data_IF_011854235737
#
_entry.id   IF_011854235737
#
_cell.length_a   1.000
_cell.length_b   1.000
_cell.length_c   1.000
_cell.angle_alpha   90.00
_cell.angle_beta   90.00
_cell.angle_gamma   90.00
#
_symmetry.space_group_name_H-M   'P 1'
#
loop_
_entity.id
_entity.type
_entity.pdbx_description
1 polymer ?
#
# COMPACT_ATOMS: atom_id res chain seq x y z
N UNK A 1 -14.33 -15.57 20.92
CA UNK A 1 -15.09 -13.95 20.84
C UNK A 1 -13.79 -13.17 20.79
N UNK A 2 -14.00 -11.96 19.84
CA UNK A 2 -12.57 -11.51 19.51
C UNK A 2 -12.22 -10.65 21.13
N UNK A 3 -11.29 -10.23 21.61
CA UNK A 3 -10.77 -9.46 22.85
C UNK A 3 -11.70 -7.99 23.09
N UNK A 4 -12.08 -7.47 23.88
CA UNK A 4 -13.01 -6.36 23.85
C UNK A 4 -12.34 -5.42 23.48
N UNK A 5 -10.34 -5.18 23.15
CA UNK A 5 -10.04 -4.35 22.65
C UNK A 5 -10.05 -4.45 20.77
N UNK A 6 -10.54 -5.42 20.65
CA UNK A 6 -10.54 -5.25 18.92
C UNK A 6 -11.94 -5.20 18.58
N UNK A 7 -12.80 -5.25 19.46
CA UNK A 7 -14.52 -4.62 19.01
C UNK A 7 -14.15 -2.86 19.58
N UNK A 8 -13.35 -2.40 20.30
CA UNK A 8 -13.47 -1.09 19.92
C UNK A 8 -12.38 -0.35 18.32
N UNK A 9 -11.60 -1.24 18.10
CA UNK A 9 -10.74 -1.00 17.06
C UNK A 9 -12.31 -1.25 15.72
N UNK A 10 -13.07 -2.25 15.60
CA UNK A 10 -13.94 -2.57 14.66
C UNK A 10 -15.08 -1.32 15.35
N UNK A 11 -15.27 -0.64 16.22
CA UNK A 11 -15.94 0.27 16.52
C UNK A 11 -15.33 1.69 15.65
N UNK A 12 -14.11 1.42 15.94
CA UNK A 12 -13.65 3.17 15.09
C UNK A 12 -13.51 2.79 13.63
N UNK A 13 -13.79 1.62 13.03
CA UNK A 13 -14.08 1.56 11.78
C UNK A 13 -15.15 1.65 10.96
N UNK A 14 -15.82 1.42 12.04
CA UNK A 14 -17.84 1.75 11.39
C UNK A 14 -17.93 3.12 11.72
N UNK A 15 -17.39 3.85 12.51
CA UNK A 15 -17.27 5.12 12.88
C UNK A 15 -16.54 6.22 11.58
N UNK A 16 -15.38 5.57 11.03
CA UNK A 16 -14.74 6.11 9.76
C UNK A 16 -13.99 7.69 10.01
N UNK A 17 -13.02 7.90 8.86
CA UNK A 17 -12.94 9.28 9.29
C UNK A 17 -13.84 10.50 9.28
N UNK A 18 -13.76 10.90 10.44
CA UNK A 18 -14.80 12.28 10.58
C UNK A 18 -13.67 12.97 11.12
N UNK A 19 -14.23 13.71 9.90
CA UNK A 19 -13.72 15.70 10.60
C UNK A 19 -13.05 16.28 9.55
N UNK A 20 -13.39 17.72 9.42
CA UNK A 20 -12.59 18.95 9.02
C UNK A 20 -11.34 19.04 8.74
N UNK A 21 -10.67 18.95 7.56
CA UNK A 21 -8.88 19.52 7.60
C UNK A 21 -8.45 18.47 6.46
N UNK A 22 -6.68 18.90 6.50
CA UNK A 22 -6.60 18.03 5.08
C UNK A 22 -6.12 16.56 5.18
N UNK A 23 -6.04 16.17 4.13
CA UNK A 23 -5.79 14.61 4.02
C UNK A 23 -4.84 13.96 5.37
N UNK A 24 -3.96 14.68 6.15
CA UNK A 24 -2.49 14.35 6.93
C UNK A 24 -3.08 14.60 7.96
N UNK A 25 -4.01 15.29 8.41
CA UNK A 25 -4.36 16.23 9.69
C UNK A 25 -6.11 14.69 10.02
N UNK A 26 -6.45 14.21 8.86
CA UNK A 26 -7.51 12.80 9.17
C UNK A 26 -6.68 11.53 9.40
N UNK A 27 -5.91 11.44 8.82
CA UNK A 27 -4.87 10.18 8.37
C UNK A 27 -4.11 9.89 10.19
N UNK A 28 -4.04 11.43 10.40
CA UNK A 28 -2.74 11.39 11.89
C UNK A 28 -4.15 11.43 13.06
N UNK A 29 -5.46 11.66 13.04
CA UNK A 29 -6.60 11.92 14.05
C UNK A 29 -6.75 9.94 14.01
N UNK A 30 -7.50 9.46 12.34
CA UNK A 30 -7.54 7.91 12.79
C UNK A 30 -6.95 7.08 13.27
N UNK A 31 -5.14 7.58 12.80
CA UNK A 31 -4.38 6.46 13.08
C UNK A 31 -3.57 6.40 14.97
N UNK A 32 -3.30 7.73 15.27
CA UNK A 32 -3.13 7.94 16.50
C UNK A 32 -3.39 7.36 17.75
N UNK A 33 -4.85 6.80 17.89
CA UNK A 33 -4.99 5.75 18.60
C UNK A 33 -5.20 4.73 18.95
N UNK A 34 -4.20 3.97 17.91
CA UNK A 34 -3.85 2.89 17.01
C UNK A 34 -2.60 2.21 16.69
N UNK A 35 -1.86 3.39 16.92
CA UNK A 35 -0.84 2.75 16.33
C UNK A 35 0.32 2.09 16.80
N UNK A 36 -0.10 1.29 18.20
CA UNK A 36 0.82 0.52 18.91
C UNK A 36 0.44 -0.83 18.66
N UNK A 37 -1.51 -0.70 18.20
CA UNK A 37 -1.79 -2.37 18.06
C UNK A 37 -2.40 -2.09 16.54
N UNK A 38 -1.87 -1.75 15.77
CA UNK A 38 -2.15 -1.48 14.51
C UNK A 38 -2.12 -2.77 13.86
N UNK A 39 -1.02 -3.18 13.68
CA UNK A 39 0.18 -3.85 12.86
C UNK A 39 -0.86 -5.25 12.92
N UNK A 40 -1.45 -5.62 14.18
CA UNK A 40 -1.77 -6.94 14.59
C UNK A 40 -3.07 -6.98 14.53
N UNK A 41 -3.88 -5.80 14.29
CA UNK A 41 -5.23 -6.02 13.52
C UNK A 41 -5.33 -6.16 12.39
N UNK A 42 -4.45 -5.92 10.95
CA UNK A 42 -4.17 -5.32 10.40
C UNK A 42 -3.88 -6.77 9.08
N UNK A 43 -3.20 -7.46 10.09
CA UNK A 43 -2.14 -8.70 9.86
C UNK A 43 -2.99 -9.62 9.16
N UNK A 44 -4.46 -10.13 9.69
CA UNK A 44 -5.38 -10.84 9.60
C UNK A 44 -5.92 -9.97 8.30
N UNK A 45 -6.06 -8.65 7.90
CA UNK A 45 -6.38 -8.51 6.61
C UNK A 45 -5.47 -8.03 5.21
N UNK A 46 -4.77 -7.42 5.39
CA UNK A 46 -3.64 -7.00 4.68
C UNK A 46 -2.97 -8.46 4.59
N UNK A 47 -3.45 -9.28 3.50
CA UNK A 47 -2.70 -10.69 2.75
C UNK A 47 -1.54 -10.22 1.60
N UNK A 48 -1.07 -11.10 0.90
CA UNK A 48 -0.46 -10.78 -0.03
C UNK A 48 0.87 -9.44 0.01
N UNK A 49 1.24 -9.03 1.32
CA UNK A 49 2.07 -8.46 1.29
C UNK A 49 3.58 -8.60 1.08
N UNK A 50 3.58 -10.03 1.78
CA UNK A 50 4.94 -10.98 1.97
C UNK A 50 5.11 -11.26 0.19
N UNK A 51 4.16 -11.68 -0.44
CA UNK A 51 4.16 -12.52 -2.13
C UNK A 51 4.50 -11.39 -2.88
N UNK A 52 4.13 -10.25 -2.69
CA UNK A 52 4.69 -8.43 -3.35
C UNK A 52 6.31 -8.35 -2.60
N UNK A 53 6.56 -8.60 -1.95
CA UNK A 53 8.03 -8.11 -1.61
C UNK A 53 8.55 -9.55 -2.13
N UNK A 54 8.68 -10.70 -1.74
CA UNK A 54 9.10 -11.94 -2.43
C UNK A 54 9.19 -11.93 -4.10
N UNK A 55 7.90 -11.55 -4.45
CA UNK A 55 8.12 -11.12 -6.02
C UNK A 55 8.80 -10.13 -6.61
N UNK A 56 8.80 -8.84 -6.08
CA UNK A 56 9.54 -8.17 -6.34
C UNK A 56 11.34 -8.31 -6.70
N UNK A 57 11.54 -9.55 -5.38
CA UNK A 57 12.56 -9.56 -5.11
C UNK A 57 13.85 -9.08 -5.83
N UNK A 58 14.40 -7.42 -4.89
CA UNK A 58 15.08 -6.14 -5.30
C UNK A 58 16.24 -6.99 -5.19
N UNK A 59 17.87 -6.64 -6.23
CA UNK A 59 19.20 -7.13 -6.17
C UNK A 59 19.68 -6.81 -5.17
N UNK A 60 20.74 -7.36 -4.98
CA UNK A 60 21.66 -6.58 -3.87
C UNK A 60 22.39 -5.37 -4.46
N UNK A 61 22.22 -3.83 -3.67
CA UNK A 61 22.57 -2.26 -3.82
C UNK A 61 21.48 -2.05 -4.80
N UNK A 62 20.20 -2.54 -4.65
CA UNK A 62 18.93 -1.87 -5.26
C UNK A 62 18.76 -0.59 -4.10
N UNK A 63 17.98 0.79 -5.26
CA UNK A 63 17.31 1.27 -4.01
C UNK A 63 15.45 1.15 -4.31
N UNK A 64 15.18 0.90 -3.47
CA UNK A 64 13.46 0.69 -3.27
C UNK A 64 12.96 2.24 -2.35
N UNK A 65 11.81 1.84 -3.49
CA UNK A 65 11.14 3.26 -2.49
C UNK A 65 9.51 2.16 -2.25
N UNK A 66 9.00 2.65 -0.73
CA UNK A 66 7.92 2.49 -0.04
C UNK A 66 6.68 3.61 -0.33
N UNK A 67 5.70 3.90 -0.89
CA UNK A 67 4.79 4.76 -0.92
C UNK A 67 3.82 4.18 0.05
N UNK A 68 3.64 5.32 1.25
CA UNK A 68 2.47 4.67 1.90
C UNK A 68 2.83 3.79 2.63
N UNK A 69 4.18 3.90 3.33
CA UNK A 69 4.49 2.78 4.23
C UNK A 69 4.07 2.87 5.52
N UNK A 70 3.77 3.44 6.17
CA UNK A 70 2.98 3.25 7.46
C UNK A 70 3.96 3.76 8.52
N UNK A 71 3.66 2.19 9.20
CA UNK A 71 4.31 1.98 10.51
C UNK A 71 6.06 1.13 9.98
N UNK A 72 6.16 0.66 8.79
CA UNK A 72 7.18 -0.04 8.38
C UNK A 72 7.20 -1.52 8.84
N UNK A 73 5.90 -1.85 8.75
CA UNK A 73 5.89 -3.17 8.46
C UNK A 73 6.14 -4.07 7.59
N UNK A 74 5.85 -3.53 6.64
CA UNK A 74 6.90 -4.12 5.26
C UNK A 74 8.30 -4.76 5.42
N UNK A 75 8.96 -4.11 6.15
CA UNK A 75 10.51 -4.10 6.61
C UNK A 75 10.76 -5.69 7.13
N UNK A 76 9.94 -5.69 7.92
CA UNK A 76 9.90 -7.29 8.31
C UNK A 76 9.95 -8.63 7.62
N UNK A 77 9.44 -8.21 6.68
CA UNK A 77 9.35 -9.22 4.92
C UNK A 77 10.29 -9.28 4.18
N UNK A 78 10.97 -8.34 4.12
CA UNK A 78 12.39 -8.28 3.32
C UNK A 78 13.50 -9.04 4.27
N UNK A 79 13.36 -9.04 5.90
CA UNK A 79 14.54 -9.88 6.43
C UNK A 79 15.54 -9.51 6.29
N UNK A 80 16.65 -10.66 6.37
CA UNK A 80 18.24 -9.98 5.91
C UNK A 80 18.59 -9.50 4.42
N UNK A 81 17.69 -9.50 3.90
CA UNK A 81 17.44 -9.08 2.37
C UNK A 81 17.48 -7.30 2.28
N UNK A 82 17.14 -7.04 3.84
CA UNK A 82 16.94 -5.69 3.89
C UNK A 82 18.50 -4.76 3.79
N UNK A 83 19.54 -5.84 4.63
CA UNK A 83 20.88 -5.40 4.45
C UNK A 83 21.95 -5.15 3.45
N UNK A 84 21.13 -6.25 1.90
CA UNK A 84 21.47 -5.96 0.88
C UNK A 84 21.51 -4.63 0.19
N UNK A 85 20.54 -3.68 0.40
CA UNK A 85 20.27 -2.78 -0.25
C UNK A 85 20.94 -1.90 -0.28
N UNK A 86 20.97 -0.51 -1.27
CA UNK A 86 21.90 0.29 -1.17
C UNK A 86 20.68 1.50 -0.51
N UNK A 87 19.51 1.32 -0.30
CA UNK A 87 18.82 2.46 0.37
C UNK A 87 17.62 1.79 0.26
N UNK A 88 16.52 2.08 1.37
CA UNK A 88 15.12 2.21 1.21
C UNK A 88 14.87 3.33 1.38
N UNK A 89 13.79 3.76 0.96
CA UNK A 89 12.71 4.86 1.66
C UNK A 89 11.51 4.91 1.87
N UNK A 90 11.10 4.92 3.03
CA UNK A 90 10.24 4.70 3.32
C UNK A 90 9.12 5.68 3.62
N UNK A 91 8.11 6.18 2.91
CA UNK A 91 6.86 7.81 2.70
C UNK A 91 5.77 7.09 3.17
N UNK A 92 5.42 8.31 4.06
CA UNK A 92 4.36 8.27 4.37
C UNK A 92 4.01 9.45 5.06
N UNK A 93 2.47 10.14 5.30
CA UNK A 93 1.94 11.43 6.11
C UNK A 93 1.92 11.54 7.28
N UNK A 94 1.47 10.33 7.61
CA UNK A 94 1.66 10.31 9.36
C UNK A 94 2.02 9.91 10.30
N UNK A 95 2.39 11.22 10.91
CA UNK A 95 3.75 11.07 12.67
C UNK A 95 3.39 10.59 12.88
N UNK A 96 2.23 9.54 13.60
CA UNK A 96 2.04 8.94 14.55
C UNK A 96 2.33 7.28 14.12
N UNK A 97 2.15 6.84 12.38
CA UNK A 97 2.71 5.82 11.93
C UNK A 97 4.09 5.74 11.51
N UNK A 98 4.93 6.46 11.48
CA UNK A 98 5.87 7.28 11.32
C UNK A 98 7.18 6.78 12.20
N UNK A 99 6.56 7.40 13.58
CA UNK A 99 7.28 7.16 14.86
C UNK A 99 7.66 5.65 14.92
N UNK A 100 6.92 4.43 14.89
CA UNK A 100 7.12 3.10 14.91
C UNK A 100 7.89 3.01 13.86
N UNK A 101 7.92 3.20 12.53
CA UNK A 101 8.89 2.94 11.44
C UNK A 101 9.80 3.21 11.41
N UNK A 102 10.06 4.56 12.14
CA UNK A 102 11.80 5.18 12.62
C UNK A 102 12.19 3.70 14.18
N UNK A 103 11.23 3.41 14.63
CA UNK A 103 12.07 2.63 15.82
C UNK A 103 12.69 0.80 14.76
N UNK A 104 11.64 0.95 13.48
CA UNK A 104 11.87 -0.71 12.95
C UNK A 104 13.17 0.21 11.75
N UNK A 105 12.89 1.36 11.19
CA UNK A 105 14.14 1.58 10.70
C UNK A 105 15.55 1.62 11.53
N UNK A 106 15.36 1.68 12.26
CA UNK A 106 17.01 1.97 13.86
C UNK A 106 17.64 0.54 13.75
N UNK A 107 17.56 -0.73 13.41
CA UNK A 107 18.19 -2.02 12.96
C UNK A 107 18.32 -1.40 11.74
N UNK A 108 18.66 -0.72 10.96
CA UNK A 108 19.04 -0.49 9.48
C UNK A 108 19.35 0.64 9.62
N UNK A 109 20.75 0.96 10.06
CA UNK A 109 21.12 2.44 10.36
C UNK A 109 22.08 2.85 8.75
N UNK A 110 21.67 3.75 7.79
CA UNK A 110 22.11 3.86 6.62
C UNK A 110 21.56 3.77 5.53
N UNK A 111 21.05 2.30 5.85
CA UNK A 111 20.08 1.89 4.86
C UNK A 111 18.57 2.30 4.50
N UNK A 112 17.68 2.32 5.79
CA UNK A 112 16.37 2.72 5.73
C UNK A 112 15.93 4.32 5.79
N UNK A 113 15.67 5.11 5.35
CA UNK A 113 14.98 6.47 5.75
C UNK A 113 13.85 6.54 5.52
N UNK A 114 13.43 6.94 6.97
CA UNK A 114 11.87 7.60 6.88
C UNK A 114 11.35 8.90 6.74
N UNK A 115 10.62 8.97 5.75
CA UNK A 115 10.34 10.69 5.01
C UNK A 115 8.69 10.78 5.69
N UNK A 116 8.50 11.96 6.50
CA UNK A 116 7.64 12.41 6.38
C UNK A 116 6.83 13.25 4.72
N UNK A 117 6.00 12.42 4.40
CA UNK A 117 5.94 13.13 2.49
C UNK A 117 4.79 12.52 2.03
N UNK A 118 4.28 13.47 1.04
CA UNK A 118 3.48 13.36 0.04
C UNK A 118 3.75 12.48 -1.10
N UNK A 119 3.34 10.81 -0.87
CA UNK A 119 3.37 9.66 -2.57
C UNK A 119 3.46 10.68 -3.18
N UNK A 120 2.25 11.93 -3.93
CA UNK A 120 2.39 12.26 -4.71
C UNK A 120 3.19 13.54 -5.79
N UNK A 121 4.57 13.32 -4.24
CA UNK A 121 5.13 14.96 -4.77
C UNK A 121 6.75 14.28 -4.56
N UNK A 122 6.92 13.48 -3.34
CA UNK A 122 8.26 12.81 -3.17
C UNK A 122 9.27 12.61 -4.15
N UNK A 123 10.32 12.65 -4.21
CA UNK A 123 11.57 12.29 -4.42
C UNK A 123 12.78 11.82 -3.56
N UNK A 124 13.29 10.68 -3.83
CA UNK A 124 14.28 10.06 -3.26
C UNK A 124 15.78 10.84 -2.93
N UNK A 125 15.50 11.60 -4.64
CA UNK A 125 17.13 12.74 -4.59
C UNK A 125 16.30 13.70 -5.07
N UNK A 126 17.18 15.23 -4.72
CA UNK A 126 16.99 16.44 -4.71
C UNK A 126 16.81 16.65 -6.49
N UNK A 127 17.62 16.06 -7.15
CA UNK A 127 17.83 16.27 -8.39
C UNK A 127 16.86 15.84 -9.29
N UNK A 128 15.84 14.75 -8.66
CA UNK A 128 14.37 14.08 -9.24
C UNK A 128 14.62 13.12 -10.56
N UNK A 129 16.57 12.55 -10.37
CA UNK A 129 17.06 11.24 -11.11
C UNK A 129 16.09 10.43 -10.90
N UNK A 130 16.30 9.54 -12.04
CA UNK A 130 15.34 8.15 -11.84
C UNK A 130 16.33 7.01 -11.11
N UNK A 131 16.11 6.83 -10.01
CA UNK A 131 16.87 6.58 -9.27
C UNK A 131 16.88 4.98 -8.67
N UNK A 132 15.41 4.72 -8.27
CA UNK A 132 14.62 4.01 -7.92
C UNK A 132 14.83 2.30 -8.65
N UNK A 133 15.05 1.32 -8.35
CA UNK A 133 14.94 0.16 -9.09
C UNK A 133 13.84 -0.82 -8.89
N UNK A 134 13.46 -0.28 -7.59
CA UNK A 134 11.88 -0.95 -7.31
C UNK A 134 11.37 0.05 -6.53
N UNK A 135 9.59 0.48 -6.40
CA UNK A 135 8.53 1.12 -6.04
C UNK A 135 7.52 0.60 -5.70
N UNK A 136 6.67 0.82 -4.60
CA UNK A 136 5.58 -0.38 -4.38
C UNK A 136 5.19 0.55 -3.50
N UNK A 137 3.23 0.18 -3.83
CA UNK A 137 2.31 0.72 -2.97
C UNK A 137 1.72 -0.69 -2.00
N UNK A 138 1.78 -0.86 -0.83
CA UNK A 138 1.09 -1.74 -0.14
C UNK A 138 -0.09 -1.09 0.72
N UNK A 139 -1.25 -1.73 0.14
CA UNK A 139 -2.71 -0.88 0.78
C UNK A 139 -2.60 0.35 1.50
N UNK A 140 -1.90 0.98 0.34
CA UNK A 140 -1.92 2.10 0.45
C UNK A 140 -2.47 3.22 -0.81
N UNK A 141 -2.09 2.86 -2.15
CA UNK A 141 -2.46 3.42 -3.22
C UNK A 141 -4.23 3.80 -3.08
N UNK A 142 -5.31 3.08 -2.49
CA UNK A 142 -6.51 2.96 -2.47
C UNK A 142 -6.82 4.24 -1.61
N UNK A 143 -5.60 4.67 -1.02
CA UNK A 143 -6.18 5.61 0.53
C UNK A 143 -5.58 7.06 -0.28
N UNK A 144 -4.94 6.80 -1.35
CA UNK A 144 -4.33 8.31 -1.50
C UNK A 144 -5.39 9.03 -2.55
N UNK A 145 -5.72 10.06 -2.34
CA UNK A 145 -6.85 10.53 -2.93
C UNK A 145 -6.53 11.04 -4.73
N UNK A 146 -5.44 11.66 -4.87
CA UNK A 146 -5.41 11.66 -6.12
C UNK A 146 -3.69 10.56 -6.17
N UNK A 147 -4.48 9.40 -6.64
CA UNK A 147 -3.08 8.02 -6.60
C UNK A 147 -2.69 8.16 -8.10
N UNK A 148 -3.67 8.88 -9.33
CA UNK A 148 -3.20 8.83 -10.21
C UNK A 148 -2.08 9.44 -10.36
N UNK A 149 -1.48 10.70 -9.82
CA UNK A 149 -0.40 11.73 -9.40
C UNK A 149 0.70 10.39 -8.71
N UNK A 150 0.35 9.89 -7.57
CA UNK A 150 0.77 9.14 -7.01
C UNK A 150 1.54 8.23 -7.59
N UNK A 151 1.06 7.84 -8.69
CA UNK A 151 1.19 5.91 -9.77
C UNK A 151 2.02 6.90 -10.82
N UNK A 152 1.98 8.32 -10.77
CA UNK A 152 2.52 8.93 -12.17
C UNK A 152 3.86 9.10 -11.63
N UNK A 153 3.96 9.77 -10.31
CA UNK A 153 5.11 10.05 -9.15
C UNK A 153 6.18 8.88 -9.23
N UNK A 154 5.94 7.75 -8.95
CA UNK A 154 5.99 6.52 -8.74
C UNK A 154 7.11 5.66 -10.12
N UNK A 155 6.44 5.83 -11.20
CA UNK A 155 7.31 5.51 -12.26
C UNK A 155 8.02 6.73 -12.60
N UNK A 156 8.16 8.47 -12.08
CA UNK A 156 9.12 9.09 -12.39
C UNK A 156 10.40 8.88 -11.69
N UNK A 157 10.23 8.26 -10.66
CA UNK A 157 11.20 7.64 -9.93
C UNK A 157 12.17 6.72 -10.12
N UNK A 158 11.22 5.68 -10.84
CA UNK A 158 11.58 4.62 -11.22
C UNK A 158 12.97 4.65 -12.67
N UNK A 159 13.89 3.61 -12.46
CA UNK A 159 15.02 3.88 -13.56
C UNK A 159 14.40 2.86 -14.74
N UNK A 160 14.57 2.82 -16.35
CA UNK A 160 14.14 2.47 -17.39
C UNK A 160 14.55 0.80 -16.94
N UNK A 161 13.20 0.02 -17.07
CA UNK A 161 13.13 -1.53 -16.38
C UNK A 161 12.86 -2.32 -15.25
N UNK A 162 13.20 -0.36 -14.35
CA UNK A 162 12.52 -1.01 -13.18
C UNK A 162 11.12 -1.44 -12.92
N UNK A 163 10.76 -1.86 -11.71
CA UNK A 163 9.89 -2.72 -11.42
C UNK A 163 8.64 -1.35 -10.74
N UNK A 164 7.41 -1.42 -10.78
CA UNK A 164 6.27 -1.12 -9.92
C UNK A 164 6.02 -2.27 -9.09
N UNK A 165 5.32 -2.40 -7.92
CA UNK A 165 4.83 -3.30 -7.39
C UNK A 165 3.32 -2.42 -6.55
N UNK A 166 2.43 -3.47 -6.73
CA UNK A 166 0.82 -3.06 -6.14
C UNK A 166 0.33 -3.88 -5.50
N UNK A 167 0.20 -4.00 -3.87
CA UNK A 167 -1.11 -4.84 -3.72
C UNK A 167 -2.36 -4.03 -2.92
N UNK A 168 -3.71 -4.43 -2.93
CA UNK A 168 -4.52 -3.27 -2.46
C UNK A 168 -5.84 -3.85 -2.91
N UNK A 169 -6.73 -3.90 -2.17
CA UNK A 169 -8.50 -4.03 -2.13
C UNK A 169 -8.47 -3.56 -3.26
N UNK A 170 -9.86 -3.86 -4.16
CA UNK A 170 -10.05 -3.85 -5.29
C UNK A 170 -11.57 -4.08 -5.42
N UNK A 171 -12.51 -3.29 -6.06
CA UNK A 171 -13.42 -4.21 -6.68
C UNK A 171 -13.95 -4.12 -8.77
N UNK A 172 -13.59 -5.16 -9.10
CA UNK A 172 -14.30 -4.93 -10.48
C UNK A 172 -15.03 -4.22 -11.32
N UNK A 173 -14.96 -3.51 -12.15
CA UNK A 173 -15.80 -2.75 -13.17
C UNK A 173 -16.96 -3.92 -13.73
N UNK A 174 -18.19 -3.46 -13.71
CA UNK A 174 -19.28 -4.41 -14.17
C UNK A 174 -19.10 -5.57 -15.56
N UNK A 175 -17.98 -4.70 -16.21
CA UNK A 175 -17.40 -5.17 -17.48
C UNK A 175 -15.74 -5.58 -17.27
N UNK A 176 -15.16 -6.01 -16.28
CA UNK A 176 -13.99 -5.90 -16.32
C UNK A 176 -13.18 -6.14 -17.62
N UNK A 177 -12.19 -6.15 -18.36
CA UNK A 177 -10.98 -6.52 -19.34
C UNK A 177 -10.61 -8.27 -19.61
N UNK A 178 -11.14 -8.59 -20.33
CA UNK A 178 -10.73 -9.93 -20.41
C UNK A 178 -9.37 -10.31 -19.83
N UNK A 179 -9.96 -11.90 -19.32
CA UNK A 179 -8.82 -12.31 -18.39
C UNK A 179 -8.92 -11.50 -16.84
N UNK A 180 -9.68 -10.95 -16.88
CA UNK A 180 -10.00 -9.99 -14.95
C UNK A 180 -10.75 -10.50 -14.22
N UNK A 181 -10.99 -10.82 -13.34
CA UNK A 181 -12.54 -11.90 -12.20
C UNK A 181 -12.99 -10.71 -12.62
N UNK A 182 -14.57 -11.13 -12.50
CA UNK A 182 -15.95 -10.60 -12.34
C UNK A 182 -16.33 -10.98 -11.20
N UNK A 183 -16.31 -9.33 -10.37
CA UNK A 183 -16.85 -9.67 -9.18
C UNK A 183 -18.56 -9.65 -8.75
N UNK A 184 -19.21 -10.11 -7.72
CA UNK A 184 -20.77 -10.60 -7.99
C UNK A 184 -21.39 -8.83 -7.55
N UNK A 185 -22.79 -9.07 -7.56
CA UNK A 185 -23.28 -7.21 -7.30
C UNK A 185 -23.18 -6.82 -6.55
N UNK A 186 -23.55 -7.84 -5.33
CA UNK A 186 -23.05 -7.87 -4.37
C UNK A 186 -21.80 -7.30 -3.69
N UNK A 187 -20.70 -7.86 -3.77
CA UNK A 187 -19.48 -7.13 -3.72
C UNK A 187 -18.89 -6.26 -4.30
N UNK A 188 -19.36 -5.40 -5.29
CA UNK A 188 -19.64 -4.42 -6.04
C UNK A 188 -20.15 -3.01 -5.28
N UNK A 189 -21.14 -3.94 -4.85
CA UNK A 189 -21.89 -2.33 -3.64
C UNK A 189 -21.84 -2.48 -2.13
N UNK A 190 -21.43 -3.25 -1.90
CA UNK A 190 -20.88 -3.79 -0.02
C UNK A 190 -19.67 -3.19 -0.27
N UNK A 191 -18.35 -3.47 -0.37
CA UNK A 191 -16.39 -3.29 -0.66
C UNK A 191 -16.79 -1.66 -0.66
N UNK A 192 -17.32 -1.23 -1.55
CA UNK A 192 -16.65 0.55 -2.52
C UNK A 192 -17.58 1.04 -0.68
N UNK A 193 -18.82 0.81 -0.61
CA UNK A 193 -19.33 1.14 0.62
C UNK A 193 -19.07 1.35 2.05
N UNK A 194 -18.48 0.22 2.55
CA UNK A 194 -17.44 -0.71 3.61
C UNK A 194 -16.74 0.61 3.57
N UNK A 195 -15.38 0.33 2.86
CA UNK A 195 -14.19 1.00 2.83
C UNK A 195 -14.45 2.48 2.71
N UNK A 196 -15.22 3.03 2.03
CA UNK A 196 -15.60 4.32 2.01
C UNK A 196 -15.51 5.50 3.78
N UNK A 197 -16.19 4.68 4.37
CA UNK A 197 -16.11 5.31 5.85
C UNK A 197 -14.38 5.26 6.45
N UNK A 198 -13.35 4.27 5.97
CA UNK A 198 -11.76 4.97 6.24
C UNK A 198 -11.45 5.51 5.38
N UNK A 199 -11.76 6.04 4.33
CA UNK A 199 -11.03 7.18 3.45
C UNK A 199 -10.66 6.05 2.55
N UNK A 200 -10.35 5.03 1.76
CA UNK A 200 -10.56 3.64 1.20
C UNK A 200 -11.10 3.98 0.03
N UNK A 201 -10.66 4.24 -1.01
CA UNK A 201 -11.32 4.48 -2.29
C UNK A 201 -10.99 2.54 -3.62
N UNK A 202 -11.95 1.70 -3.62
CA UNK A 202 -12.29 1.00 -3.90
C UNK A 202 -12.60 1.08 -5.50
N UNK A 203 -11.69 1.55 -6.31
CA UNK A 203 -11.88 1.71 -7.98
C UNK A 203 -10.78 0.82 -8.47
N UNK A 204 -11.66 0.16 -9.11
CA UNK A 204 -10.81 -0.69 -9.95
C UNK A 204 -10.02 -0.23 -11.43
N UNK A 205 -10.30 1.01 -11.34
CA UNK A 205 -9.23 2.19 -12.28
C UNK A 205 -8.18 2.39 -11.67
N UNK A 206 -7.57 2.14 -10.52
CA UNK A 206 -6.13 2.17 -9.77
C UNK A 206 -5.67 1.11 -10.24
N UNK A 207 -6.16 -0.39 -10.38
CA UNK A 207 -5.58 -1.87 -11.42
C UNK A 207 -5.60 -1.32 -12.70
N UNK A 208 -6.53 -1.11 -13.30
CA UNK A 208 -6.27 -0.86 -15.44
C UNK A 208 -5.43 0.29 -14.97
N UNK A 209 -5.19 1.22 -14.28
CA UNK A 209 -4.26 2.57 -14.75
C UNK A 209 -2.62 1.74 -14.58
N UNK A 210 -2.39 1.34 -13.82
CA UNK A 210 -1.34 0.85 -13.54
C UNK A 210 -0.77 -0.24 -14.15
N UNK A 211 -1.77 -1.16 -14.56
CA UNK A 211 -1.35 -2.40 -15.82
C UNK A 211 -1.28 -1.59 -17.46
N UNK A 212 -2.18 -0.39 -17.69
CA UNK A 212 -1.67 -0.24 -19.27
C UNK A 212 -0.53 0.96 -19.11
N UNK A 213 0.16 1.50 -17.72
CA UNK A 213 1.02 1.93 -18.21
C UNK A 213 2.68 1.43 -18.48
N UNK A 214 2.34 0.30 -17.56
CA UNK A 214 3.64 -0.80 -17.37
C UNK A 214 3.27 -2.08 -18.63
N UNK A 215 4.42 -2.65 -18.68
CA UNK A 215 4.40 -4.03 -19.05
C UNK A 215 4.07 -4.89 -18.06
N UNK A 216 2.80 -6.06 -17.91
CA UNK A 216 3.26 -6.87 -16.71
C UNK A 216 3.72 -8.02 -16.86
N UNK A 217 4.11 -8.35 -15.29
CA UNK A 217 5.51 -8.94 -15.03
C UNK A 217 4.30 -10.28 -14.38
N UNK A 218 3.93 -9.81 -13.41
CA UNK A 218 2.71 -10.66 -12.77
C UNK A 218 1.58 -9.79 -12.14
N UNK A 219 0.56 -10.89 -12.36
CA UNK A 219 -0.78 -10.11 -12.33
C UNK A 219 -1.59 -11.35 -11.55
N UNK A 220 -2.18 -11.39 -9.94
CA UNK A 220 -3.25 -11.95 -9.53
C UNK A 220 -4.04 -11.50 -9.04
N UNK A 221 -4.97 -12.18 -8.68
CA UNK A 221 -6.24 -11.39 -7.95
C UNK A 221 -6.50 -12.15 -6.92
N UNK A 222 -7.33 -11.92 -6.05
CA UNK A 222 -7.56 -12.74 -4.72
C UNK A 222 -8.49 -12.42 -4.23
N UNK A 223 -9.70 -13.49 -3.24
CA UNK A 223 -10.39 -13.08 -2.45
C UNK A 223 -10.03 -13.66 -0.91
N UNK A 224 -9.97 -13.01 -0.21
CA UNK A 224 -9.51 -13.35 1.43
C UNK A 224 -10.76 -13.13 2.20
N UNK A 225 -10.60 -14.13 3.18
CA UNK A 225 -11.60 -13.85 4.62
C UNK A 225 -11.36 -12.70 5.75
N UNK A 226 -12.29 -11.95 5.70
CA UNK A 226 -12.06 -11.09 7.22
C UNK A 226 -12.19 -11.64 8.23
N UNK A 227 -11.33 -11.65 9.57
CA UNK A 227 -11.50 -12.56 10.47
C UNK A 227 -12.59 -11.76 11.35
N UNK A 228 -13.11 -10.73 11.53
CA UNK A 228 -14.15 -10.67 12.10
C UNK A 228 -15.45 -10.39 11.11
N UNK A 229 -16.01 -11.01 9.94
CA UNK A 229 -17.16 -11.22 9.31
C UNK A 229 -17.13 -12.53 8.89
N UNK A 230 -17.60 -13.33 9.49
CA UNK A 230 -17.84 -14.95 8.72
C UNK A 230 -18.61 -14.92 7.41
N UNK A 231 -17.92 -15.41 6.50
CA UNK A 231 -18.48 -16.18 5.36
C UNK A 231 -18.29 -14.85 4.50
N UNK A 232 -17.78 -13.51 4.85
CA UNK A 232 -17.11 -12.29 3.40
C UNK A 232 -16.00 -12.47 3.64
N UNK A 233 -15.53 -12.21 1.92
CA UNK A 233 -14.33 -12.24 1.07
C UNK A 233 -14.44 -11.07 1.00
N UNK A 234 -13.00 -10.23 0.61
CA UNK A 234 -12.67 -9.27 0.22
C UNK A 234 -11.91 -9.27 -0.95
N UNK A 235 -11.90 -8.87 -1.96
CA UNK A 235 -11.16 -8.98 -3.03
C UNK A 235 -9.75 -8.20 -2.57
N UNK A 236 -8.63 -8.70 -3.33
CA UNK A 236 -7.59 -7.97 -3.59
C UNK A 236 -6.71 -8.33 -4.72
N UNK A 237 -5.70 -7.93 -5.34
CA UNK A 237 -4.65 -7.94 -6.18
C UNK A 237 -3.23 -7.88 -5.90
N UNK A 238 -2.67 -8.45 -6.61
CA UNK A 238 -1.05 -8.13 -6.38
C UNK A 238 -0.95 -7.85 -7.97
N UNK A 239 -0.26 -6.77 -7.91
CA UNK A 239 0.73 -6.36 -9.35
C UNK A 239 2.15 -6.13 -9.71
N UNK A 240 2.76 -6.77 -10.36
CA UNK A 240 4.35 -6.13 -10.92
C UNK A 240 3.95 -5.99 -12.06
N UNK A 241 4.65 -4.18 -12.21
CA UNK A 241 5.00 -3.87 -13.94
C UNK A 241 6.21 -3.42 -13.67
N UNK A 242 6.80 -3.64 -14.90
CA UNK A 242 7.95 -3.14 -15.38
C UNK A 242 7.90 -2.14 -16.53
N UNK A 243 8.59 -0.92 -15.49
CA UNK A 243 8.41 0.30 -16.48
C UNK A 243 9.12 -0.17 -18.16
N UNK A 244 7.82 0.50 -18.76
CA UNK A 244 8.09 0.89 -20.12
C UNK A 244 9.66 1.29 -20.78
N UNK A 245 10.40 1.18 -21.30
CA UNK A 245 11.62 1.65 -21.67
C UNK A 245 11.58 2.50 -23.18
N UNK A 246 10.87 3.89 -23.12
CA UNK A 246 10.94 4.93 -24.14
C UNK A 246 12.01 5.21 -24.52
#
# INVERSE_FOLDING_TARGET
>A
MPPLSDARILLQFVRGQRGNGDHAARLQRFYQPQASRYDAFREGMLHGRRDLIDALAPHPGARVVELGGGTGRNLDFFGARLGTLARFDLVDLCPSLLAQARLRAAQWPGIVRVHEADATRFRPDADGRQVADCVYFSYSLSMIPDWRRALRNALRMLKPGGLIGVVDFYVSAKEPPPGRQRHGWLQRQFWPRWFRHDGVSLDGGQFDEVTRLTENVRCEEHLTAIPYLPGLRVPYYLYIGRKKSH
#
